data_IF_924927660565
#
_entry.id   IF_924927660565
#
_cell.length_a   1.000
_cell.length_b   1.000
_cell.length_c   1.000
_cell.angle_alpha   90.00
_cell.angle_beta   90.00
_cell.angle_gamma   90.00
#
_symmetry.space_group_name_H-M   'P 1'
#
loop_
_entity.id
_entity.type
_entity.pdbx_description
1 polymer ?
#
# COMPACT_ATOMS: atom_id res chain seq x y z
N UNK A 1 8.54 -8.31 -80.27
CA UNK A 1 7.31 -8.57 -79.12
C UNK A 1 8.32 -8.12 -78.13
N UNK A 2 8.42 -7.34 -77.13
CA UNK A 2 9.19 -7.53 -75.86
C UNK A 2 7.46 -7.39 -75.20
N UNK A 3 7.80 -7.94 -74.29
CA UNK A 3 6.69 -8.83 -72.98
C UNK A 3 7.07 -7.55 -71.25
N UNK A 4 6.35 -6.89 -71.15
CA UNK A 4 6.95 -6.98 -69.72
C UNK A 4 5.83 -6.75 -68.54
N UNK A 5 6.84 -7.47 -67.49
CA UNK A 5 6.56 -7.98 -66.51
C UNK A 5 5.98 -6.98 -65.78
N UNK A 6 4.65 -7.08 -65.51
CA UNK A 6 4.70 -6.10 -64.01
C UNK A 6 4.43 -6.96 -62.60
N UNK A 7 5.68 -6.81 -62.16
CA UNK A 7 5.54 -6.99 -60.50
C UNK A 7 4.70 -6.42 -59.45
N UNK A 8 3.23 -7.24 -59.16
CA UNK A 8 2.89 -6.38 -58.32
C UNK A 8 3.51 -6.29 -56.59
N UNK A 9 3.56 -5.44 -55.97
CA UNK A 9 4.20 -5.31 -54.55
C UNK A 9 3.24 -5.52 -53.27
N UNK A 10 2.55 -6.75 -52.59
CA UNK A 10 1.53 -6.25 -52.01
C UNK A 10 2.78 -6.00 -50.77
N UNK A 11 2.22 -4.68 -50.28
CA UNK A 11 2.28 -4.30 -49.00
C UNK A 11 0.85 -5.03 -47.57
N UNK A 12 1.78 -5.86 -47.02
CA UNK A 12 1.04 -6.34 -45.52
C UNK A 12 1.49 -5.43 -44.60
N UNK A 13 0.21 -4.57 -44.23
CA UNK A 13 0.36 -4.27 -43.41
C UNK A 13 -0.01 -4.44 -41.71
N UNK A 14 0.77 -4.73 -41.42
CA UNK A 14 0.65 -4.82 -39.71
C UNK A 14 0.44 -4.33 -38.85
N UNK A 15 -1.25 -4.38 -38.46
CA UNK A 15 -1.89 -3.67 -37.66
C UNK A 15 -1.44 -4.23 -36.27
N UNK A 16 -0.70 -3.78 -35.91
CA UNK A 16 -0.38 -3.23 -33.97
C UNK A 16 -1.45 -3.39 -33.32
N UNK A 17 -2.28 -4.44 -32.73
CA UNK A 17 -3.20 -4.25 -31.84
C UNK A 17 -2.50 -3.86 -30.33
N UNK A 18 -2.54 -2.28 -30.22
CA UNK A 18 -2.09 -2.28 -28.90
C UNK A 18 -3.73 -2.25 -28.31
N UNK A 19 -3.17 -2.94 -27.37
CA UNK A 19 -4.38 -3.63 -26.16
C UNK A 19 -4.26 -2.67 -25.18
N UNK A 20 -5.61 -1.40 -25.25
CA UNK A 20 -5.80 -0.84 -23.99
C UNK A 20 -6.33 -2.00 -22.42
N UNK A 21 -5.03 -1.76 -22.17
CA UNK A 21 -4.73 -1.84 -20.94
C UNK A 21 -6.17 -1.70 -19.96
N UNK A 22 -7.10 -2.10 -18.97
CA UNK A 22 -8.09 -1.64 -18.71
C UNK A 22 -7.67 -0.52 -17.48
N UNK A 23 -8.15 0.16 -17.51
CA UNK A 23 -7.94 1.33 -16.35
C UNK A 23 -8.47 0.98 -15.02
N UNK A 24 -7.46 0.21 -14.22
CA UNK A 24 -7.88 0.58 -12.81
C UNK A 24 -8.94 1.11 -11.57
N UNK A 25 -10.14 0.58 -11.11
CA UNK A 25 -10.98 1.56 -10.28
C UNK A 25 -10.24 2.27 -9.21
N UNK A 26 -9.06 1.87 -8.57
CA UNK A 26 -7.91 2.00 -7.79
C UNK A 26 -7.01 2.47 -8.31
N UNK A 27 -6.37 3.08 -8.34
CA UNK A 27 -5.27 3.69 -9.14
C UNK A 27 -3.98 4.06 -8.11
N UNK A 28 -2.93 3.14 -8.37
CA UNK A 28 -1.30 3.48 -8.34
C UNK A 28 -1.15 4.93 -7.70
N UNK A 29 -0.43 4.57 -5.92
CA UNK A 29 0.20 5.71 -5.42
C UNK A 29 1.22 4.93 -4.58
N UNK A 30 2.11 5.83 -4.09
CA UNK A 30 3.46 5.64 -3.53
C UNK A 30 3.62 7.36 -2.47
N UNK A 31 3.99 6.76 -1.52
CA UNK A 31 4.49 8.29 -0.60
C UNK A 31 5.74 8.02 -0.17
N UNK A 32 6.99 8.17 0.12
CA UNK A 32 8.53 7.99 0.51
C UNK A 32 8.02 9.39 1.51
N UNK A 33 8.92 9.37 2.80
CA UNK A 33 9.49 9.89 3.88
C UNK A 33 11.20 9.54 4.20
N UNK A 34 11.80 10.70 4.01
CA UNK A 34 12.81 10.86 4.92
C UNK A 34 13.06 11.18 6.57
N UNK A 35 12.96 9.86 7.61
CA UNK A 35 13.27 9.90 8.56
C UNK A 35 14.70 9.76 9.59
N UNK A 36 15.80 10.48 9.78
CA UNK A 36 17.18 10.98 10.11
C UNK A 36 17.45 10.18 8.17
N UNK A 37 18.65 9.18 8.71
CA UNK A 37 18.80 8.34 7.76
C UNK A 37 18.18 6.89 7.21
N UNK A 38 16.77 6.81 7.81
CA UNK A 38 15.89 5.68 7.01
C UNK A 38 15.04 6.27 6.28
N UNK A 39 15.07 6.03 4.97
CA UNK A 39 13.90 6.30 3.98
C UNK A 39 13.01 5.26 4.22
N UNK A 40 11.75 5.28 4.13
CA UNK A 40 10.31 4.80 4.56
C UNK A 40 9.48 5.36 3.36
N UNK A 41 9.21 3.79 2.54
CA UNK A 41 8.29 4.07 0.97
C UNK A 41 7.02 3.21 1.20
N UNK A 42 6.19 3.66 1.21
CA UNK A 42 4.99 3.00 0.94
C UNK A 42 4.52 3.08 -0.78
N UNK A 43 3.87 1.77 -1.17
CA UNK A 43 3.65 1.87 -2.45
C UNK A 43 2.05 0.83 -2.11
N UNK A 44 1.19 1.18 -2.64
CA UNK A 44 -0.36 0.87 -3.02
C UNK A 44 -0.83 0.87 -4.13
N UNK A 45 -2.76 0.48 -4.09
CA UNK A 45 -3.33 1.02 -4.92
C UNK A 45 -4.60 1.70 -3.72
N UNK A 46 -5.54 2.81 -4.21
CA UNK A 46 -6.24 3.82 -3.61
C UNK A 46 -6.87 3.48 -3.73
N UNK A 47 -8.11 2.75 -3.01
CA UNK A 47 -9.41 2.21 -2.99
C UNK A 47 -10.40 3.93 -2.57
N UNK A 48 -11.64 4.01 -3.55
CA UNK A 48 -12.33 5.40 -3.48
C UNK A 48 -13.85 4.71 -2.50
N UNK A 49 -13.89 5.79 -1.57
CA UNK A 49 -15.49 5.15 -0.28
C UNK A 49 -16.83 5.11 -1.40
N UNK A 50 -16.72 5.73 -2.04
CA UNK A 50 -18.25 6.26 -3.39
C UNK A 50 -19.39 5.97 -2.37
N UNK A 51 -19.35 6.91 -1.20
CA UNK A 51 -20.25 6.55 -0.20
C UNK A 51 -20.62 5.62 0.47
N UNK A 52 -19.91 4.53 0.39
CA UNK A 52 -20.08 3.10 1.17
C UNK A 52 -19.49 3.29 2.26
N UNK A 53 -20.68 3.09 3.11
CA UNK A 53 -19.94 2.29 4.74
C UNK A 53 -18.92 1.35 4.49
N UNK A 54 -17.87 2.14 5.02
CA UNK A 54 -16.42 1.58 4.87
C UNK A 54 -15.84 0.05 5.72
N UNK A 55 -15.97 0.34 7.25
CA UNK A 55 -15.79 -0.46 8.38
C UNK A 55 -16.94 -1.25 8.67
N UNK A 56 -17.18 -2.96 8.64
CA UNK A 56 -18.10 -3.52 8.74
C UNK A 56 -18.64 -4.31 7.89
N UNK A 57 -19.43 -3.34 7.04
CA UNK A 57 -19.88 -4.16 5.48
C UNK A 57 -19.03 -4.32 4.51
N UNK A 58 -18.19 -2.72 4.15
CA UNK A 58 -17.22 -3.50 2.97
C UNK A 58 -15.74 -3.55 3.55
N UNK A 59 -15.38 -3.62 4.75
CA UNK A 59 -14.27 -4.01 5.37
C UNK A 59 -14.41 -4.88 6.52
N UNK A 60 -14.66 -6.37 6.85
CA UNK A 60 -15.37 -6.60 7.56
C UNK A 60 -14.14 -6.49 8.99
N UNK A 61 -15.26 -6.61 10.32
CA UNK A 61 -14.22 -6.39 11.33
C UNK A 61 -13.88 -8.05 11.97
N UNK A 62 -12.50 -8.01 12.86
CA UNK A 62 -12.29 -9.23 13.01
C UNK A 62 -11.26 -10.19 12.04
N UNK A 63 -11.27 -9.60 10.85
CA UNK A 63 -10.48 -10.18 9.87
C UNK A 63 -9.45 -9.33 9.51
N UNK A 64 -8.40 -10.09 8.88
CA UNK A 64 -7.42 -9.74 7.83
C UNK A 64 -7.51 -8.84 6.63
N UNK A 65 -7.32 -7.45 6.38
CA UNK A 65 -7.38 -6.85 5.56
C UNK A 65 -6.22 -5.97 5.20
N UNK A 66 -5.95 -5.40 4.26
CA UNK A 66 -4.70 -5.35 2.89
C UNK A 66 -5.67 -3.67 2.67
N UNK A 67 -4.77 -2.71 3.37
CA UNK A 67 -5.29 -1.37 3.11
C UNK A 67 -5.07 -0.69 2.13
N UNK A 68 -5.72 -1.25 1.28
CA UNK A 68 -5.16 -1.08 -0.48
C UNK A 68 -6.17 -1.92 -1.32
N UNK A 69 -5.43 -2.46 -2.89
CA UNK A 69 -6.64 -3.10 -3.74
C UNK A 69 -5.60 -3.63 -4.54
N UNK A 70 -5.84 -4.80 -5.48
CA UNK A 70 -5.26 -5.45 -5.95
C UNK A 70 -3.55 -6.35 -5.68
N UNK A 71 -2.73 -5.62 -6.16
CA UNK A 71 -1.58 -5.79 -5.15
C UNK A 71 -1.20 -5.35 -3.69
N UNK A 72 -0.81 -6.49 -2.98
CA UNK A 72 -1.12 -6.36 -1.48
C UNK A 72 0.28 -4.64 -1.23
N UNK A 73 -0.39 -3.66 -0.51
CA UNK A 73 0.17 -2.37 0.08
C UNK A 73 1.31 -3.06 0.83
N UNK A 74 2.52 -2.31 0.88
CA UNK A 74 4.02 -2.70 0.97
C UNK A 74 4.21 -0.85 1.52
N UNK A 75 5.53 -1.74 2.99
CA UNK A 75 6.16 -0.49 3.32
C UNK A 75 7.74 -1.25 3.25
N UNK A 76 8.28 -0.50 2.98
CA UNK A 76 9.75 -0.86 2.97
C UNK A 76 10.82 0.44 3.81
N UNK A 77 11.30 -0.21 4.73
CA UNK A 77 12.74 0.76 4.99
C UNK A 77 14.00 -0.10 4.59
N UNK A 78 14.93 1.28 4.94
CA UNK A 78 16.01 0.98 4.28
C UNK A 78 16.66 0.92 5.32
N UNK A 79 16.44 1.06 6.79
CA UNK A 79 17.15 0.72 7.82
C UNK A 79 16.67 0.81 8.82
N UNK A 80 16.77 -0.73 9.84
CA UNK A 80 16.19 -0.90 11.04
C UNK A 80 15.78 0.28 11.60
N UNK A 81 13.83 0.17 12.35
CA UNK A 81 13.32 1.05 13.04
C UNK A 81 12.57 0.62 13.98
N UNK A 82 12.23 1.36 15.37
CA UNK A 82 10.64 1.01 15.53
C UNK A 82 10.01 1.56 15.28
N UNK A 83 8.58 0.52 15.13
CA UNK A 83 7.42 0.84 14.32
C UNK A 83 6.56 0.70 15.56
N UNK A 84 5.63 1.34 15.92
CA UNK A 84 5.35 1.70 17.24
C UNK A 84 5.60 1.33 18.31
N UNK A 85 6.84 1.54 18.54
CA UNK A 85 7.51 0.96 19.59
C UNK A 85 8.69 0.21 19.62
N UNK A 86 8.07 -1.17 19.10
CA UNK A 86 8.56 -2.36 18.34
C UNK A 86 10.14 -2.01 17.40
N UNK A 87 10.98 -3.51 17.39
CA UNK A 87 12.03 -3.08 16.63
C UNK A 87 11.42 -4.21 15.51
N UNK A 88 11.69 -3.46 14.31
CA UNK A 88 12.19 -3.67 12.94
C UNK A 88 12.89 -3.99 11.73
N UNK A 89 13.24 -4.62 11.63
CA UNK A 89 14.22 -4.81 10.59
C UNK A 89 14.59 -4.00 9.17
N UNK A 90 15.34 -3.07 8.80
CA UNK A 90 15.37 -3.04 7.98
C UNK A 90 14.50 -4.34 6.77
N UNK A 91 13.77 -3.67 5.30
CA UNK A 91 13.41 -4.35 4.34
C UNK A 91 12.29 -4.11 3.96
N UNK A 92 11.28 -5.06 3.38
CA UNK A 92 9.88 -4.64 2.57
C UNK A 92 8.86 -5.67 2.84
N UNK A 93 8.04 -5.33 3.63
CA UNK A 93 6.76 -5.67 4.12
C UNK A 93 5.28 -5.37 3.63
N UNK A 94 4.62 -6.47 3.62
CA UNK A 94 3.18 -6.01 2.91
C UNK A 94 2.31 -5.36 4.43
N UNK A 95 1.59 -4.56 4.26
CA UNK A 95 0.23 -4.17 5.05
C UNK A 95 -1.22 -5.01 5.86
N UNK A 96 -1.33 -5.33 6.72
CA UNK A 96 -2.52 -5.71 6.99
C UNK A 96 -2.87 -5.01 8.55
N UNK A 97 -4.65 -4.89 8.32
CA UNK A 97 -5.20 -4.45 9.77
C UNK A 97 -6.14 -5.48 10.04
N UNK A 98 -6.23 -5.81 11.01
CA UNK A 98 -7.67 -5.76 11.58
C UNK A 98 -8.60 -4.84 12.60
N UNK A 99 -9.34 -4.53 11.46
CA UNK A 99 -10.29 -3.41 12.53
C UNK A 99 -11.58 -4.32 13.18
N UNK A 100 -11.56 -3.80 13.77
CA UNK A 100 -12.60 -4.38 15.34
C UNK A 100 -13.44 -2.80 15.31
N UNK A 101 -14.88 -3.59 15.78
CA UNK A 101 -15.94 -2.80 16.18
C UNK A 101 -15.70 -1.92 17.10
N UNK A 102 -15.06 -2.61 18.41
CA UNK A 102 -14.63 -1.89 19.72
C UNK A 102 -13.31 -1.97 19.51
N UNK A 103 -12.77 -0.93 20.50
CA UNK A 103 -11.24 -0.75 20.99
C UNK A 103 -10.44 -0.69 19.75
N UNK A 104 -8.99 -0.83 20.53
CA UNK A 104 -8.07 -0.92 19.19
C UNK A 104 -7.89 -1.99 18.06
N UNK A 105 -7.75 -1.65 17.01
CA UNK A 105 -7.39 -2.37 15.75
C UNK A 105 -6.26 -2.96 16.10
N UNK A 106 -5.58 -4.15 15.17
CA UNK A 106 -4.27 -4.93 14.74
C UNK A 106 -3.55 -4.03 13.75
N UNK A 107 -2.55 -3.77 13.96
CA UNK A 107 -1.48 -3.34 12.73
C UNK A 107 -0.85 -4.44 12.18
N UNK A 108 -0.34 -4.99 11.01
CA UNK A 108 0.19 -6.39 10.78
C UNK A 108 1.26 -5.79 9.90
N UNK A 109 3.11 -6.43 9.84
CA UNK A 109 3.38 -6.39 8.87
C UNK A 109 3.96 -7.62 8.42
N UNK A 110 3.92 -8.07 7.63
CA UNK A 110 4.27 -9.81 7.05
C UNK A 110 5.35 -9.53 5.91
N UNK A 111 6.39 -10.61 6.34
CA UNK A 111 7.49 -10.74 5.61
C UNK A 111 7.05 -11.16 4.23
N UNK A 112 6.03 -11.40 3.73
CA UNK A 112 5.61 -11.76 2.59
C UNK A 112 5.03 -10.75 1.54
N UNK A 113 5.90 -9.65 1.78
CA UNK A 113 5.83 -8.60 0.92
C UNK A 113 5.21 -8.30 -1.02
N UNK A 114 5.70 -9.36 -1.72
CA UNK A 114 5.20 -9.32 -2.74
C UNK A 114 3.98 -10.57 -3.15
N UNK A 115 2.91 -9.78 -2.30
CA UNK A 115 1.26 -10.89 -2.68
C UNK A 115 0.62 -10.38 -3.04
N UNK A 116 -0.63 -10.81 -3.67
CA UNK A 116 -1.54 -10.22 -3.90
C UNK A 116 -2.92 -9.89 -2.36
N UNK A 117 -3.70 -8.46 -2.54
CA UNK A 117 -3.91 -8.24 -1.04
C UNK A 117 -5.08 -9.49 -0.43
N UNK A 118 -5.19 -10.51 -0.69
CA UNK A 118 -5.97 -11.77 -0.88
C UNK A 118 -5.79 -12.69 -0.89
N UNK A 119 -5.53 -13.77 -0.58
CA UNK A 119 -5.75 -14.45 0.83
C UNK A 119 -4.75 -13.23 1.61
N UNK A 120 -4.79 -13.31 3.30
CA UNK A 120 -3.73 -12.77 4.29
C UNK A 120 -2.33 -14.08 4.25
N UNK A 121 -1.25 -14.00 3.79
CA UNK A 121 -0.45 -15.05 4.46
C UNK A 121 -0.06 -15.18 5.43
N UNK A 122 -0.78 -16.21 6.07
CA UNK A 122 -0.70 -16.40 7.48
C UNK A 122 0.78 -16.63 7.35
N UNK A 123 1.27 -16.84 9.10
CA UNK A 123 2.47 -17.21 9.46
C UNK A 123 3.59 -16.99 8.71
N UNK A 124 3.42 -15.49 8.48
CA UNK A 124 4.51 -14.47 7.89
C UNK A 124 4.41 -13.37 8.62
N UNK A 125 3.76 -12.83 9.82
CA UNK A 125 4.54 -11.84 10.76
C UNK A 125 5.53 -11.59 10.99
N UNK A 126 5.92 -10.28 10.75
CA UNK A 126 7.24 -9.69 11.22
C UNK A 126 6.37 -8.75 12.40
N UNK A 127 5.07 -8.38 12.32
CA UNK A 127 4.93 -7.64 13.75
C UNK A 127 3.43 -6.99 13.78
N UNK A 128 2.82 -7.45 15.07
CA UNK A 128 1.59 -7.19 15.39
C UNK A 128 1.53 -6.46 16.57
N UNK A 129 0.63 -5.10 16.56
CA UNK A 129 0.43 -3.74 17.26
C UNK A 129 -1.01 -3.44 17.57
N UNK A 130 -0.99 -3.17 18.37
CA UNK A 130 -2.77 -2.16 18.96
C UNK A 130 -2.70 -1.10 18.19
N UNK A 131 -3.20 -0.45 17.42
CA UNK A 131 -3.36 0.95 16.85
C UNK A 131 -4.91 1.31 16.58
N UNK A 132 -5.27 2.47 17.85
CA UNK A 132 -6.64 3.26 18.42
C UNK A 132 -6.88 3.70 17.25
N UNK A 133 -7.87 3.45 16.17
CA UNK A 133 -8.63 4.02 15.39
C UNK A 133 -9.43 5.88 15.88
N UNK A 134 -8.52 6.57 15.07
CA UNK A 134 -9.31 8.38 15.65
C UNK A 134 -10.30 8.67 13.93
N UNK A 135 -11.28 9.82 14.94
CA UNK A 135 -12.04 10.72 14.21
C UNK A 135 -11.42 11.33 13.41
N UNK A 136 -11.05 11.60 12.21
CA UNK A 136 -10.90 12.78 11.03
C UNK A 136 -11.63 13.20 10.70
N UNK A 137 -11.12 14.13 9.38
CA UNK A 137 -12.38 14.81 8.58
C UNK A 137 -12.71 13.23 7.40
N UNK A 138 -13.70 13.96 6.45
CA UNK A 138 -13.90 12.73 6.00
C UNK A 138 -12.48 12.49 4.87
N UNK A 139 -12.18 11.62 4.33
CA UNK A 139 -11.22 11.23 3.14
C UNK A 139 -11.51 10.29 2.18
N UNK A 140 -12.10 10.55 0.63
CA UNK A 140 -12.85 9.68 0.33
C UNK A 140 -11.76 8.64 -0.59
N UNK A 141 -10.96 9.06 -1.05
CA UNK A 141 -9.83 7.81 -1.44
C UNK A 141 -8.81 7.52 -0.31
N UNK A 142 -8.80 6.42 -0.14
CA UNK A 142 -7.46 6.10 1.01
C UNK A 142 -6.60 6.13 0.96
N UNK A 143 -5.59 7.07 1.22
CA UNK A 143 -4.25 7.46 1.90
C UNK A 143 -3.42 6.90 2.70
N UNK A 144 -2.27 6.95 2.50
CA UNK A 144 -0.61 6.90 3.46
C UNK A 144 0.06 8.07 3.53
N UNK A 145 -0.19 8.51 4.64
CA UNK A 145 0.80 9.87 4.85
C UNK A 145 1.08 10.13 6.16
N UNK A 146 2.17 11.12 6.39
CA UNK A 146 3.47 11.57 7.06
C UNK A 146 2.73 12.70 7.86
N UNK A 147 1.60 13.23 8.84
CA UNK A 147 1.33 14.02 9.49
C UNK A 147 2.54 14.92 10.60
N UNK A 148 3.39 14.02 10.70
CA UNK A 148 4.66 14.56 11.61
C UNK A 148 5.75 14.20 11.09
N UNK A 149 6.69 14.82 10.85
CA UNK A 149 8.34 14.49 10.74
C UNK A 149 9.13 14.90 11.18
N UNK A 150 10.18 14.53 12.22
CA UNK A 150 10.75 15.29 13.48
C UNK A 150 12.45 15.09 13.13
N UNK A 151 13.21 14.94 13.94
CA UNK A 151 14.24 14.79 13.43
C UNK A 151 14.70 13.50 13.13
N UNK A 152 14.44 12.22 14.10
CA UNK A 152 14.56 11.10 13.70
C UNK A 152 13.21 9.90 14.04
N UNK A 153 12.22 10.59 14.11
CA UNK A 153 10.76 10.46 14.11
C UNK A 153 10.01 10.36 13.02
N UNK A 154 9.35 10.17 13.19
CA UNK A 154 8.03 10.15 12.05
C UNK A 154 6.63 9.84 12.32
N UNK A 155 5.43 10.02 11.80
CA UNK A 155 4.13 9.61 11.99
C UNK A 155 3.23 9.17 10.85
N UNK A 156 3.60 7.64 10.95
CA UNK A 156 2.37 7.14 9.53
C UNK A 156 1.16 7.09 10.13
N UNK A 157 0.24 7.19 8.73
CA UNK A 157 -1.43 7.91 9.41
C UNK A 157 -1.88 6.92 7.96
N UNK A 158 -2.54 6.12 8.13
CA UNK A 158 -3.29 5.32 7.02
C UNK A 158 -5.07 5.79 7.50
N UNK A 159 -5.26 6.75 6.28
CA UNK A 159 -6.55 7.49 6.54
C UNK A 159 -7.35 6.90 5.52
N UNK A 160 -8.80 6.67 5.66
CA UNK A 160 -10.08 5.97 5.11
C UNK A 160 -11.11 6.28 5.53
N UNK A 161 -12.28 7.35 4.62
CA UNK A 161 -13.68 7.64 4.95
C UNK A 161 -13.31 9.06 6.09
N UNK A 162 -13.97 8.22 7.59
CA UNK A 162 -13.35 9.09 8.34
C UNK A 162 -12.62 8.51 10.04
N UNK A 163 -11.66 7.45 9.01
CA UNK A 163 -10.72 6.54 10.31
C UNK A 163 -9.65 6.87 10.10
N UNK A 164 -8.92 6.87 10.59
CA UNK A 164 -7.47 7.45 10.91
C UNK A 164 -6.61 6.25 11.80
N UNK A 165 -5.64 5.78 11.53
CA UNK A 165 -4.86 4.38 12.05
C UNK A 165 -3.83 5.70 12.12
N UNK A 166 -3.06 5.87 13.51
CA UNK A 166 -1.44 6.49 13.49
C UNK A 166 -0.61 5.71 14.45
N UNK A 167 0.86 5.42 13.28
CA UNK A 167 1.61 4.74 13.95
C UNK A 167 2.97 5.62 13.76
N UNK A 168 3.51 5.75 15.11
CA UNK A 168 4.90 6.04 15.13
C UNK A 168 5.46 5.44 14.39
N UNK A 169 7.02 6.29 14.24
CA UNK A 169 8.24 5.50 13.47
C UNK A 169 9.43 6.12 13.86
N UNK A 170 10.29 5.31 14.67
CA UNK A 170 11.49 5.88 14.68
C UNK A 170 12.91 5.54 13.96
N UNK A 171 13.18 5.79 13.79
CA UNK A 171 14.88 5.62 13.05
C UNK A 171 15.78 5.38 13.96
N UNK A 172 15.80 3.91 14.03
CA UNK A 172 16.86 3.03 14.23
C UNK A 172 18.46 3.50 14.43
N UNK A 173 18.38 4.23 15.58
CA UNK A 173 19.96 4.81 15.98
C UNK A 173 20.84 3.90 15.79
N UNK A 174 22.11 4.01 14.46
CA UNK A 174 23.29 2.64 15.03
C UNK A 174 23.76 2.76 16.36
N UNK A 175 22.81 1.64 16.98
CA UNK A 175 23.46 1.28 18.06
C UNK A 175 24.77 1.38 18.43
N UNK A 176 25.71 1.65 18.83
CA UNK A 176 27.23 1.48 18.79
C UNK A 176 27.23 0.85 20.24
#
# INVERSE_FOLDING_TARGET
>A
MKTAFLAACLAVGATSWVSAQAVRKSQHGSVTQRVANTEVTIVYNRPVARGRELFGPTVPYGREWDPGADEATTIAFSTDVLFGGVRLPAGKYSVWVVPMERGPWTFILSTAADVFHTPYPGGKDALRIPATPQRGPHMETLAFYFPVVDADSAVLSLHWGTTVLSIPIKAGSALH
#
